data_IF_181308396691
#
_entry.id   IF_181308396691
#
_cell.length_a   1.000
_cell.length_b   1.000
_cell.length_c   1.000
_cell.angle_alpha   90.00
_cell.angle_beta   90.00
_cell.angle_gamma   90.00
#
_symmetry.space_group_name_H-M   'P 1'
#
loop_
_entity.id
_entity.type
_entity.pdbx_description
1 polymer ?
#
# COMPACT_ATOMS: atom_id res chain seq x y z
N UNK A 1 -32.72 5.41 2.32
CA UNK A 1 -32.23 6.43 2.69
C UNK A 1 -31.21 6.37 3.37
N UNK A 2 -30.08 5.91 4.17
CA UNK A 2 -28.82 6.38 4.06
C UNK A 2 -28.32 5.36 3.65
N UNK A 3 -28.78 4.95 2.36
CA UNK A 3 -27.65 4.28 1.19
C UNK A 3 -27.80 5.27 -0.34
N UNK A 4 -28.52 6.39 -0.44
CA UNK A 4 -28.97 6.93 -1.12
C UNK A 4 -27.97 8.59 -0.66
N UNK A 5 -28.15 8.29 0.55
CA UNK A 5 -26.99 10.12 1.30
C UNK A 5 -25.70 9.20 0.85
N UNK A 6 -25.51 8.27 1.49
CA UNK A 6 -24.31 7.53 1.08
C UNK A 6 -23.33 7.70 -0.59
N UNK A 7 -24.63 7.11 -1.34
CA UNK A 7 -24.32 7.04 -2.77
C UNK A 7 -24.10 8.46 -3.34
N UNK A 8 -24.94 9.99 -2.62
CA UNK A 8 -25.06 11.20 -3.05
C UNK A 8 -23.17 12.03 -2.99
N UNK A 9 -23.07 11.17 -1.69
CA UNK A 9 -21.78 12.02 -0.90
C UNK A 9 -20.85 11.05 -1.89
N UNK A 10 -20.89 10.06 -2.08
CA UNK A 10 -19.76 9.13 -2.75
C UNK A 10 -19.75 9.71 -4.52
N UNK A 11 -20.76 10.54 -5.22
CA UNK A 11 -20.22 11.08 -6.44
C UNK A 11 -19.51 12.46 -7.07
N UNK A 12 -19.25 13.27 -5.64
CA UNK A 12 -18.05 13.76 -6.02
C UNK A 12 -16.76 12.96 -6.39
N UNK A 13 -16.55 11.28 -5.46
CA UNK A 13 -15.58 11.02 -5.46
C UNK A 13 -15.47 10.06 -6.74
N UNK A 14 -16.66 9.72 -7.15
CA UNK A 14 -16.86 8.70 -8.48
C UNK A 14 -16.63 9.57 -9.63
N UNK A 15 -17.08 11.37 -9.82
CA UNK A 15 -17.05 12.39 -10.76
C UNK A 15 -15.42 12.08 -10.84
N UNK A 16 -14.76 12.73 -9.99
CA UNK A 16 -12.91 12.69 -9.33
C UNK A 16 -12.31 11.58 -10.18
N UNK A 17 -13.09 10.05 -9.81
CA UNK A 17 -12.36 8.93 -10.64
C UNK A 17 -12.53 8.78 -12.16
N UNK A 18 -13.76 9.54 -12.65
CA UNK A 18 -14.63 9.55 -14.21
C UNK A 18 -13.75 10.23 -14.41
N UNK A 19 -13.00 11.29 -14.22
CA UNK A 19 -12.15 12.32 -14.69
C UNK A 19 -10.79 12.57 -14.61
N UNK A 20 -10.27 11.10 -14.18
CA UNK A 20 -9.14 10.77 -14.30
C UNK A 20 -8.16 10.10 -15.91
N UNK A 21 -7.87 11.10 -16.55
CA UNK A 21 -7.25 10.68 -17.61
C UNK A 21 -6.07 9.88 -17.84
N UNK A 22 -6.42 8.68 -18.16
CA UNK A 22 -5.72 7.65 -18.30
C UNK A 22 -3.91 7.61 -19.01
N UNK A 23 -3.08 7.00 -18.18
CA UNK A 23 -1.63 7.73 -18.21
C UNK A 23 -1.14 6.81 -19.27
N UNK A 24 0.09 6.76 -19.67
CA UNK A 24 0.60 5.41 -20.45
C UNK A 24 1.52 4.64 -19.64
N UNK A 25 0.94 4.69 -18.21
CA UNK A 25 1.63 3.92 -16.89
C UNK A 25 -0.23 3.34 -16.51
N UNK A 26 -0.50 1.92 -16.28
CA UNK A 26 -1.41 1.46 -16.08
C UNK A 26 -1.29 1.06 -14.88
N UNK A 27 -0.22 0.66 -14.03
CA UNK A 27 0.07 0.53 -12.92
C UNK A 27 0.30 1.84 -11.65
N UNK A 28 0.99 2.61 -12.46
CA UNK A 28 1.11 4.45 -11.61
C UNK A 28 -0.41 4.81 -11.95
N UNK A 29 -1.31 4.26 -12.71
CA UNK A 29 -2.78 4.59 -12.83
C UNK A 29 -3.19 4.06 -11.52
N UNK A 30 -3.43 3.01 -11.01
CA UNK A 30 -3.48 2.32 -9.78
C UNK A 30 -3.48 2.68 -8.48
N UNK A 31 -1.94 2.54 -8.58
CA UNK A 31 -1.33 3.99 -7.46
C UNK A 31 -2.12 4.79 -7.34
N UNK A 32 -1.94 5.92 -8.57
CA UNK A 32 -2.79 7.04 -7.91
C UNK A 32 -4.11 6.50 -7.41
N UNK A 33 -5.03 5.90 -8.21
CA UNK A 33 -6.61 4.77 -7.69
C UNK A 33 -6.24 5.05 -6.76
N UNK A 34 -5.57 4.18 -5.91
CA UNK A 34 -5.35 4.04 -4.36
C UNK A 34 -5.71 4.98 -3.51
N UNK A 35 -4.36 5.68 -3.96
CA UNK A 35 -4.34 7.15 -2.65
C UNK A 35 -5.23 8.14 -2.92
N UNK A 36 -5.83 8.27 -4.31
CA UNK A 36 -7.79 8.76 -4.35
C UNK A 36 -8.36 8.12 -3.52
N UNK A 37 -8.74 6.58 -3.24
CA UNK A 37 -9.61 5.99 -2.62
C UNK A 37 -8.95 6.44 -1.00
N UNK A 38 -7.77 6.45 -0.93
CA UNK A 38 -7.26 6.38 1.11
C UNK A 38 -7.61 7.61 1.27
N UNK A 39 -7.23 8.80 0.25
CA UNK A 39 -7.90 10.41 0.90
C UNK A 39 -9.06 10.76 0.75
N UNK A 40 -10.24 10.38 -0.15
CA UNK A 40 -11.24 9.57 -0.15
C UNK A 40 -11.80 9.82 1.67
N UNK A 41 -11.80 8.56 1.80
CA UNK A 41 -11.79 7.88 3.13
C UNK A 41 -11.39 8.09 4.10
N UNK A 42 -10.71 9.24 4.31
CA UNK A 42 -9.79 9.77 5.94
C UNK A 42 -10.77 11.25 5.67
N UNK A 43 -10.96 11.78 5.06
CA UNK A 43 -11.82 13.18 4.16
C UNK A 43 -12.92 13.03 4.72
N UNK A 44 -13.77 11.83 4.59
CA UNK A 44 -15.41 11.19 4.36
C UNK A 44 -15.28 10.24 5.39
N UNK A 45 -14.95 10.14 6.76
CA UNK A 45 -14.58 8.93 7.60
C UNK A 45 -16.58 8.55 7.75
N UNK A 46 -17.79 9.50 8.09
CA UNK A 46 -18.89 8.85 7.81
C UNK A 46 -19.51 7.79 7.10
N UNK A 47 -19.29 8.94 5.47
CA UNK A 47 -19.48 8.69 4.55
C UNK A 47 -18.94 7.25 4.17
N UNK A 48 -17.96 6.99 3.99
CA UNK A 48 -16.77 5.61 3.87
C UNK A 48 -17.50 4.43 5.00
N UNK A 49 -17.25 4.79 6.24
CA UNK A 49 -17.52 3.57 7.46
C UNK A 49 -19.08 3.57 6.84
N UNK A 50 -20.43 3.89 6.40
CA UNK A 50 -21.80 3.87 5.67
C UNK A 50 -21.45 2.69 4.91
N UNK A 51 -20.94 3.06 3.91
CA UNK A 51 -20.50 2.48 2.79
C UNK A 51 -20.14 1.48 2.45
N UNK A 52 -18.84 1.08 3.20
CA UNK A 52 -17.77 -0.28 3.46
C UNK A 52 -17.84 -0.42 4.96
N UNK A 53 -18.35 -0.17 6.15
CA UNK A 53 -18.24 -0.56 7.43
C UNK A 53 -19.26 -1.24 7.82
N UNK A 54 -20.83 -1.30 6.77
CA UNK A 54 -21.95 -2.25 7.52
C UNK A 54 -21.98 -3.67 6.04
N UNK A 55 -21.05 -4.54 6.19
CA UNK A 55 -22.06 -5.55 5.50
C UNK A 55 -22.61 -6.30 5.40
N UNK A 56 -23.58 -6.58 4.62
CA UNK A 56 -24.99 -7.26 4.59
C UNK A 56 -24.70 -8.07 3.25
N UNK A 57 -24.87 -9.60 3.41
CA UNK A 57 -24.72 -10.66 2.33
C UNK A 57 -25.99 -10.00 1.08
N UNK A 58 -25.39 -10.19 0.25
CA UNK A 58 -26.28 -10.22 -0.89
C UNK A 58 -26.68 -8.33 -1.85
N UNK A 59 -26.19 -7.89 -0.78
CA UNK A 59 -26.48 -5.90 -0.44
C UNK A 59 -25.12 -5.25 -0.91
N UNK A 60 -25.37 -4.73 -2.12
CA UNK A 60 -23.95 -3.83 -2.38
C UNK A 60 -24.01 -2.01 -3.04
N UNK A 61 -24.11 -1.29 -1.96
CA UNK A 61 -24.45 0.05 -2.51
C UNK A 61 -24.04 0.61 -4.07
N UNK A 62 -24.77 1.13 -4.29
CA UNK A 62 -24.58 1.57 -6.19
C UNK A 62 -23.19 1.81 -6.42
N UNK A 63 -22.73 3.20 -5.42
CA UNK A 63 -21.35 3.88 -5.63
C UNK A 63 -20.47 2.82 -5.53
N UNK A 64 -20.49 2.01 -4.87
CA UNK A 64 -19.35 0.39 -4.61
C UNK A 64 -19.67 -0.36 -5.55
N UNK A 65 -20.37 -0.20 -6.35
CA UNK A 65 -20.55 -1.13 -7.35
C UNK A 65 -19.47 -0.64 -8.78
N UNK A 66 -20.07 1.08 -8.94
CA UNK A 66 -19.40 1.44 -10.02
C UNK A 66 -18.23 1.84 -9.37
N UNK A 67 -17.59 1.82 -8.32
CA UNK A 67 -16.06 1.82 -8.11
C UNK A 67 -15.39 0.94 -8.60
N UNK A 68 -15.81 0.03 -8.26
CA UNK A 68 -15.36 -1.66 -8.71
C UNK A 68 -15.08 -1.57 -10.25
N UNK A 69 -16.43 -1.16 -10.90
CA UNK A 69 -16.26 -1.06 -12.57
C UNK A 69 -15.40 -0.21 -12.82
N UNK A 70 -14.79 1.01 -12.40
CA UNK A 70 -13.89 1.62 -12.65
C UNK A 70 -12.63 1.08 -12.63
N UNK A 71 -12.76 0.38 -11.41
CA UNK A 71 -11.25 -0.68 -10.72
C UNK A 71 -10.66 -1.50 -11.93
N UNK A 72 -11.81 -2.01 -11.91
CA UNK A 72 -11.88 -3.72 -13.48
C UNK A 72 -11.53 -2.59 -14.77
N UNK A 73 -11.99 -1.56 -15.03
CA UNK A 73 -11.53 -0.93 -16.50
C UNK A 73 -10.36 -0.82 -16.32
N UNK A 74 -9.50 -0.28 -15.16
CA UNK A 74 -8.12 0.12 -15.29
C UNK A 74 -7.20 -1.21 -15.34
N UNK A 75 -7.63 -2.08 -14.45
CA UNK A 75 -7.25 -3.59 -14.47
C UNK A 75 -7.05 -4.19 -16.25
N UNK A 76 -8.36 -4.23 -16.86
CA UNK A 76 -8.26 -4.64 -18.21
C UNK A 76 -7.15 -3.71 -18.54
N UNK A 77 -7.50 -2.17 -18.63
CA UNK A 77 -6.02 -2.22 -19.65
C UNK A 77 -4.50 -2.47 -19.27
N UNK A 78 -4.36 -2.94 -18.33
CA UNK A 78 -3.24 -3.53 -17.54
C UNK A 78 -2.99 -4.96 -18.20
N UNK A 79 -4.50 -5.64 -18.07
CA UNK A 79 -4.16 -6.57 -18.79
C UNK A 79 -3.91 -6.73 -20.40
N UNK A 80 -4.37 -5.83 -21.19
CA UNK A 80 -4.37 -5.81 -22.53
C UNK A 80 -2.75 -5.64 -22.64
N UNK A 81 -2.25 -4.89 -21.70
CA UNK A 81 -0.55 -4.66 -21.78
C UNK A 81 0.24 -5.65 -21.48
N UNK A 82 -0.14 -6.90 -21.13
CA UNK A 82 0.26 -7.94 -20.29
C UNK A 82 1.16 -7.64 -19.18
N UNK A 83 0.75 -6.79 -18.27
CA UNK A 83 1.47 -6.15 -17.25
C UNK A 83 0.17 -6.88 -15.96
N UNK A 84 -0.62 -7.65 -16.11
CA UNK A 84 -1.01 -8.51 -14.92
C UNK A 84 -0.68 -10.11 -15.09
N UNK A 85 -0.65 -10.08 -13.59
CA UNK A 85 0.52 -11.90 -13.27
C UNK A 85 -0.79 -12.84 -13.17
N UNK A 86 -2.16 -12.42 -12.76
CA UNK A 86 -3.12 -12.62 -12.07
C UNK A 86 -4.20 -12.48 -12.98
N UNK A 87 -5.58 -12.98 -12.84
CA UNK A 87 -6.79 -12.81 -13.49
C UNK A 87 -7.52 -11.50 -13.18
N UNK A 88 -7.86 -10.39 -14.17
CA UNK A 88 -8.33 -9.35 -13.68
C UNK A 88 -9.33 -9.35 -12.23
N UNK A 89 -10.27 -10.44 -12.68
CA UNK A 89 -11.16 -10.49 -10.75
C UNK A 89 -10.46 -10.78 -9.86
N UNK A 90 -9.32 -11.39 -9.98
CA UNK A 90 -8.56 -11.55 -9.10
C UNK A 90 -8.07 -10.70 -8.57
N UNK A 91 -7.16 -10.15 -9.28
CA UNK A 91 -6.54 -8.69 -8.98
C UNK A 91 -7.74 -7.41 -8.03
N UNK A 92 -8.99 -7.43 -8.81
CA UNK A 92 -10.29 -6.77 -8.58
C UNK A 92 -10.11 -6.72 -6.53
N UNK A 93 -10.20 -8.09 -6.55
CA UNK A 93 -11.18 -8.64 -5.05
C UNK A 93 -9.76 -8.20 -4.36
N UNK A 94 -8.43 -8.46 -4.81
CA UNK A 94 -7.10 -7.87 -3.71
C UNK A 94 -6.87 -6.82 -3.05
N UNK A 95 -7.53 -5.88 -4.40
CA UNK A 95 -7.21 -4.54 -4.48
C UNK A 95 -8.58 -3.38 -3.81
N UNK A 96 -9.13 -4.22 -4.04
CA UNK A 96 -10.41 -3.69 -3.33
C UNK A 96 -10.64 -4.03 -2.11
N UNK A 97 -10.53 -5.10 -1.38
CA UNK A 97 -10.15 -5.74 0.09
C UNK A 97 -9.13 -5.16 0.45
N UNK A 98 -8.17 -4.44 0.30
CA UNK A 98 -6.72 -4.31 0.95
C UNK A 98 -6.73 -3.12 1.00
N UNK A 99 -7.15 -1.65 0.02
CA UNK A 99 -7.52 -0.17 -0.37
C UNK A 99 -8.74 -0.21 1.00
N UNK A 100 -10.05 -1.34 0.91
CA UNK A 100 -10.81 -1.10 1.81
C UNK A 100 -10.40 -1.33 3.37
N UNK A 101 -9.85 -2.47 3.46
CA UNK A 101 -9.50 -2.86 4.96
C UNK A 101 -8.44 -1.50 5.60
N UNK A 102 -7.33 -1.05 4.70
CA UNK A 102 -6.18 0.09 4.94
C UNK A 102 -7.16 1.11 5.23
N UNK A 103 -8.29 1.98 5.10
CA UNK A 103 -8.84 2.94 5.41
C UNK A 103 -9.32 2.63 6.37
N UNK A 104 -10.28 1.39 6.62
CA UNK A 104 -11.09 0.84 7.89
C UNK A 104 -10.64 0.63 9.08
N UNK A 105 -9.26 0.27 9.04
CA UNK A 105 -7.77 0.08 9.88
C UNK A 105 -7.62 1.65 10.33
N UNK A 106 -7.32 2.32 9.65
CA UNK A 106 -6.84 4.20 9.76
C UNK A 106 -8.08 4.69 10.53
N UNK A 107 -9.60 4.19 10.14
CA UNK A 107 -10.57 5.20 10.25
C UNK A 107 -10.90 4.71 12.19
N UNK A 108 -10.40 3.39 12.60
CA UNK A 108 -10.66 2.64 13.75
C UNK A 108 -9.28 3.67 14.80
N UNK A 109 -8.61 4.50 14.41
CA UNK A 109 -7.52 5.13 14.99
C UNK A 109 -8.17 6.38 15.48
N UNK A 110 -7.36 7.00 16.66
CA UNK A 110 -8.04 8.56 16.82
C UNK A 110 -7.54 9.57 15.38
N UNK A 111 -7.98 10.69 15.31
CA UNK A 111 -8.10 11.31 13.80
C UNK A 111 -6.38 11.70 13.38
N UNK A 112 -5.87 12.19 14.96
CA UNK A 112 -4.77 12.29 15.05
C UNK A 112 -3.32 11.43 14.30
N UNK A 113 -3.76 10.08 14.42
CA UNK A 113 -2.84 9.28 14.17
C UNK A 113 -2.99 8.44 12.82
N UNK A 114 -4.37 9.41 11.83
CA UNK A 114 -4.88 8.41 10.48
C UNK A 114 -3.56 8.77 9.73
N UNK A 115 -2.01 8.28 9.67
CA UNK A 115 -1.40 8.55 8.74
C UNK A 115 -0.99 7.99 7.28
N UNK A 116 -1.73 8.55 6.37
CA UNK A 116 -2.09 7.57 5.14
C UNK A 116 -0.64 7.18 4.75
N UNK A 117 0.12 7.60 4.73
CA UNK A 117 1.70 6.86 4.73
C UNK A 117 2.03 5.81 5.53
N UNK A 118 1.38 5.36 6.42
CA UNK A 118 1.68 4.25 7.24
C UNK A 118 1.04 2.63 6.47
N UNK A 119 0.00 3.14 5.23
CA UNK A 119 -0.48 2.16 4.24
C UNK A 119 0.48 1.86 3.15
N UNK A 120 1.07 3.24 2.61
CA UNK A 120 1.67 3.09 1.54
C UNK A 120 2.54 1.93 1.12
N UNK A 121 3.27 1.18 2.33
CA UNK A 121 4.06 -0.07 2.03
C UNK A 121 2.87 -1.47 1.10
N UNK A 122 1.67 -1.31 2.15
CA UNK A 122 0.84 -2.59 1.93
C UNK A 122 0.31 -2.19 0.25
N UNK A 123 -0.19 -0.90 -0.23
CA UNK A 123 -0.17 -0.80 -1.50
C UNK A 123 0.67 -1.30 -2.24
N UNK A 124 1.76 -0.91 -2.35
CA UNK A 124 3.16 -1.25 -2.74
C UNK A 124 3.30 -2.72 -3.37
N UNK A 125 3.05 -3.37 -1.90
CA UNK A 125 2.87 -5.36 -1.63
C UNK A 125 2.03 -5.44 -2.36
N UNK A 126 0.80 -4.98 -2.35
CA UNK A 126 -0.19 -5.85 -3.15
C UNK A 126 -0.13 -5.64 -4.99
N UNK A 127 0.11 -4.43 -5.17
CA UNK A 127 0.55 -3.71 -6.53
C UNK A 127 1.23 -5.09 -7.51
N UNK A 128 2.64 -5.20 -6.51
CA UNK A 128 4.19 -5.96 -7.23
C UNK A 128 3.55 -7.03 -7.00
N UNK A 129 2.36 -7.39 -6.70
CA UNK A 129 2.06 -9.27 -5.83
C UNK A 129 1.52 -9.57 -7.03
N UNK A 130 0.58 -8.64 -7.47
CA UNK A 130 -0.15 -8.21 -8.62
C UNK A 130 0.27 -8.56 -10.11
N UNK A 131 0.92 -7.25 -10.35
CA UNK A 131 1.30 -6.63 -11.59
C UNK A 131 3.20 -7.36 -12.35
N UNK A 132 3.27 -7.36 -13.27
CA UNK A 132 4.23 -7.38 -13.63
C UNK A 132 5.30 -6.51 -13.96
N UNK A 133 6.49 -6.32 -13.52
CA UNK A 133 7.47 -4.67 -14.06
C UNK A 133 7.81 -5.17 -14.73
N UNK A 134 7.63 -4.05 -16.01
CA UNK A 134 8.22 -4.07 -17.23
C UNK A 134 9.31 -3.05 -17.15
N UNK A 135 9.57 -2.32 -16.27
CA UNK A 135 10.82 -1.47 -16.08
C UNK A 135 11.47 -2.17 -15.41
N UNK A 136 12.86 -2.11 -15.82
CA UNK A 136 13.76 -2.76 -14.33
C UNK A 136 13.73 -2.13 -13.33
N UNK A 137 13.06 -2.09 -11.96
CA UNK A 137 13.35 -1.10 -10.95
C UNK A 137 14.73 -1.05 -10.90
N UNK A 138 15.35 0.24 -11.19
CA UNK A 138 16.50 0.60 -10.52
C UNK A 138 17.48 -0.13 -10.19
N UNK A 139 18.29 -1.01 -9.82
CA UNK A 139 18.98 -1.71 -8.69
C UNK A 139 19.59 -0.80 -8.25
N UNK A 140 19.84 0.24 -7.72
CA UNK A 140 20.49 1.29 -7.19
C UNK A 140 20.85 0.29 -5.79
N UNK A 141 20.30 -0.18 -4.96
CA UNK A 141 20.02 -0.59 -4.00
C UNK A 141 20.13 -2.51 -4.09
N UNK A 142 21.33 -2.76 -3.59
CA UNK A 142 21.38 -4.18 -3.53
C UNK A 142 20.67 -4.96 -2.79
N UNK A 143 20.20 -6.19 -2.96
CA UNK A 143 19.24 -6.88 -2.56
C UNK A 143 20.19 -7.09 -0.51
N UNK A 144 21.50 -7.59 -0.74
CA UNK A 144 22.34 -7.08 0.22
C UNK A 144 22.11 -6.18 1.30
N UNK A 145 21.50 -5.00 0.52
CA UNK A 145 21.57 -3.29 1.16
C UNK A 145 20.14 -3.71 1.84
N UNK A 146 19.11 -3.98 1.29
CA UNK A 146 17.83 -4.49 1.56
C UNK A 146 17.70 -4.90 2.95
N UNK A 147 18.36 -6.23 2.98
CA UNK A 147 18.90 -7.56 3.98
C UNK A 147 19.41 -6.47 5.42
N UNK A 148 20.37 -5.97 4.88
CA UNK A 148 21.23 -5.55 6.20
C UNK A 148 20.40 -4.01 6.46
N UNK A 149 19.63 -2.98 6.40
CA UNK A 149 18.80 -2.32 6.69
C UNK A 149 17.70 -2.82 7.53
N UNK A 150 16.79 -3.85 7.27
CA UNK A 150 15.95 -5.45 7.93
C UNK A 150 16.21 -5.28 9.15
N UNK A 151 17.61 -6.03 8.83
CA UNK A 151 18.18 -6.94 10.49
C UNK A 151 18.63 -5.67 11.43
N UNK A 152 19.31 -4.40 10.68
CA UNK A 152 19.88 -2.88 11.71
C UNK A 152 18.50 -3.13 12.46
N UNK A 153 17.15 -2.83 11.60
CA UNK A 153 16.04 -2.45 12.73
C UNK A 153 15.27 -3.64 13.78
N UNK A 154 15.57 -4.48 13.55
CA UNK A 154 15.63 -5.86 14.62
C UNK A 154 16.44 -5.84 15.51
N UNK A 155 17.88 -5.63 15.29
CA UNK A 155 19.38 -5.63 16.46
C UNK A 155 19.48 -4.54 17.12
N UNK A 156 18.85 -2.98 16.46
CA UNK A 156 19.23 -1.87 17.46
C UNK A 156 18.21 -1.72 19.08
N UNK A 157 19.32 -1.57 19.36
CA UNK A 157 18.71 -1.43 21.04
C UNK A 157 17.73 -0.82 21.49
N UNK A 158 16.99 -0.92 22.49
CA UNK A 158 15.66 -0.15 22.44
C UNK A 158 16.10 -0.16 24.25
N UNK A 159 16.12 1.40 24.39
CA UNK A 159 16.00 1.50 25.85
C UNK A 159 17.23 0.72 26.83
N UNK A 160 16.71 -0.35 27.79
CA UNK A 160 17.84 -1.10 28.72
C UNK A 160 18.14 -2.16 27.73
N UNK A 161 17.43 -2.52 26.74
CA UNK A 161 17.57 -4.06 26.44
C UNK A 161 18.71 -3.70 24.91
N UNK A 162 19.52 -4.77 24.34
CA UNK A 162 19.92 -4.96 23.38
C UNK A 162 19.85 -6.36 23.07
N UNK A 163 18.88 -6.79 21.98
CA UNK A 163 18.84 -7.95 21.26
C UNK A 163 19.83 -8.75 20.92
N UNK A 164 20.96 -8.33 20.74
CA UNK A 164 22.22 -9.03 20.16
C UNK A 164 23.00 -9.03 21.19
N UNK A 165 23.35 -8.60 22.22
CA UNK A 165 23.91 -9.25 23.52
C UNK A 165 22.90 -9.74 24.51
N UNK A 166 21.69 -9.92 24.64
CA UNK A 166 20.55 -10.68 24.95
C UNK A 166 20.77 -11.93 24.31
N UNK A 167 21.21 -12.10 23.09
CA UNK A 167 21.24 -13.69 22.73
C UNK A 167 22.88 -14.60 22.85
N UNK A 168 23.62 -13.58 23.60
CA UNK A 168 24.81 -13.91 24.31
C UNK A 168 26.37 -13.86 23.95
N UNK A 169 25.56 -13.08 22.53
CA UNK A 169 27.04 -11.70 22.15
C UNK A 169 27.44 -10.68 23.14
N UNK A 170 29.22 -10.57 23.11
CA UNK A 170 29.66 -9.32 23.45
C UNK A 170 29.30 -7.82 23.21
N UNK A 171 29.09 -7.33 23.65
CA UNK A 171 28.99 -5.88 23.27
C UNK A 171 29.94 -5.65 21.68
N UNK A 172 31.56 -6.06 21.95
CA UNK A 172 32.28 -5.62 21.07
C UNK A 172 31.37 -6.50 19.82
N UNK A 173 30.84 -7.68 19.73
CA UNK A 173 30.51 -8.62 18.69
C UNK A 173 29.07 -7.68 18.14
N UNK A 174 28.67 -7.27 19.41
CA UNK A 174 27.12 -6.40 19.04
C UNK A 174 27.50 -5.35 17.86
N UNK A 175 28.54 -4.35 18.61
CA UNK A 175 28.89 -3.33 17.98
C UNK A 175 28.95 -3.33 16.13
N UNK A 176 30.12 -4.43 16.18
CA UNK A 176 31.05 -5.19 15.04
C UNK A 176 30.10 -5.29 14.11
N UNK A 177 29.05 -6.13 14.84
CA UNK A 177 28.16 -6.81 13.76
C UNK A 177 27.16 -5.42 13.32
N UNK A 178 26.95 -4.96 13.89
CA UNK A 178 25.60 -3.24 13.05
C UNK A 178 26.38 -2.52 12.36
N UNK A 179 28.20 -2.17 12.84
CA UNK A 179 28.79 -1.69 11.91
C UNK A 179 28.97 -2.04 10.43
N UNK A 180 29.03 -3.48 10.45
CA UNK A 180 29.28 -4.27 9.21
C UNK A 180 27.97 -4.01 8.34
N UNK A 181 27.04 -4.30 8.85
CA UNK A 181 25.72 -4.35 8.34
C UNK A 181 25.16 -2.30 8.08
N UNK A 182 25.33 -1.52 8.06
CA UNK A 182 25.71 -0.46 7.98
C UNK A 182 26.14 -0.07 6.87
N UNK A 183 27.78 -0.47 6.79
CA UNK A 183 28.56 -0.46 5.84
C UNK A 183 27.90 -1.53 4.63
N UNK A 184 27.06 -2.54 4.50
CA UNK A 184 26.40 -3.25 3.68
C UNK A 184 25.27 -2.21 3.18
N UNK A 185 24.26 -1.85 4.44
CA UNK A 185 23.43 -0.85 3.48
C UNK A 185 23.66 0.67 3.02
N UNK A 186 24.97 0.70 3.19
CA UNK A 186 25.73 1.92 2.59
C UNK A 186 26.01 1.95 0.94
N UNK A 187 26.21 1.02 0.93
CA UNK A 187 27.10 0.09 -0.23
C UNK A 187 28.89 0.75 -0.05
N UNK A 188 29.16 0.17 -1.07
CA UNK A 188 31.12 0.54 -1.36
C UNK A 188 31.07 1.72 -1.54
N UNK A 189 32.19 3.00 -0.99
CA UNK A 189 32.28 3.80 -1.72
C UNK A 189 32.51 3.56 -2.76
N UNK A 190 31.88 4.95 -3.93
CA UNK A 190 33.08 4.57 -5.22
C UNK A 190 34.46 4.63 -5.50
N UNK A 191 35.15 3.94 -5.95
CA UNK A 191 36.57 3.75 -5.74
C UNK A 191 37.45 5.05 -6.40
N UNK A 192 38.38 5.86 -5.49
CA UNK A 192 38.44 6.88 -5.65
C UNK A 192 40.39 6.16 -6.28
#
# INVERSE_FOLDING_TARGET
MLDAVASFGFETYLAEKRAFEPSTDPIDDLRRGWDVHVAFGLANPAIYTLMYGNVQPGHRPAAATENRAILRGMLERANTQGLLRVPVETATIAIEASTTGAVLLLLAQPEHARHPQLIRPLRDIVLDALTEQTTPRVKDRSPIADRAQSLLGIITPTGDTDPVTDAGFSIFEAGLLREWLTRLNEGAPPER
#
